data_IF_754728729757
#
_entry.id   IF_754728729757
#
_cell.length_a   1.000
_cell.length_b   1.000
_cell.length_c   1.000
_cell.angle_alpha   90.00
_cell.angle_beta   90.00
_cell.angle_gamma   90.00
#
_symmetry.space_group_name_H-M   'P 1'
#
loop_
_entity.id
_entity.type
_entity.pdbx_description
1 polymer ?
#
# COMPACT_ATOMS: atom_id res chain seq x y z
N UNK A 1 -38.31 33.74 12.69
CA UNK A 1 -36.42 32.42 12.63
C UNK A 1 -35.86 33.09 13.49
N UNK A 2 -35.24 32.03 14.19
CA UNK A 2 -34.43 32.47 15.41
C UNK A 2 -33.29 33.19 14.82
N UNK A 3 -32.17 33.62 15.61
CA UNK A 3 -30.86 33.97 15.13
C UNK A 3 -30.03 32.89 15.15
N UNK A 4 -30.09 32.51 15.88
CA UNK A 4 -29.23 30.62 15.08
C UNK A 4 -29.73 30.19 13.74
N UNK A 5 -30.77 30.40 13.34
CA UNK A 5 -31.45 29.88 12.33
C UNK A 5 -30.88 30.94 11.10
N UNK A 6 -30.16 32.03 11.45
CA UNK A 6 -30.27 32.96 10.61
C UNK A 6 -28.46 32.56 10.53
N UNK A 7 -28.16 32.59 11.55
CA UNK A 7 -26.58 32.18 11.45
C UNK A 7 -26.31 30.68 10.77
N UNK A 8 -26.80 29.69 10.97
CA UNK A 8 -26.68 28.63 10.17
C UNK A 8 -26.75 28.70 8.97
N UNK A 9 -27.95 29.34 8.47
CA UNK A 9 -28.30 29.45 6.70
C UNK A 9 -27.15 30.34 6.46
N UNK A 10 -26.34 31.06 7.18
CA UNK A 10 -25.49 32.22 6.72
C UNK A 10 -24.29 31.63 6.21
N UNK A 11 -23.66 30.70 7.30
CA UNK A 11 -23.08 30.04 7.53
C UNK A 11 -22.97 28.76 6.58
N UNK A 12 -23.79 27.78 6.17
CA UNK A 12 -24.00 27.13 5.33
C UNK A 12 -23.84 28.14 4.00
N UNK A 13 -24.34 28.92 3.28
CA UNK A 13 -24.30 29.89 2.21
C UNK A 13 -22.96 30.21 2.02
N UNK A 14 -22.39 30.85 3.00
CA UNK A 14 -20.62 30.74 2.72
C UNK A 14 -19.78 29.68 2.35
N UNK A 15 -19.85 28.81 3.40
CA UNK A 15 -19.42 26.75 2.82
C UNK A 15 -19.81 26.73 1.17
N UNK A 16 -20.86 27.17 0.94
CA UNK A 16 -21.21 26.87 -0.65
C UNK A 16 -20.31 27.83 -1.53
N UNK A 17 -20.03 29.37 -1.59
CA UNK A 17 -19.33 29.86 -1.89
C UNK A 17 -17.49 30.32 -2.28
N UNK A 18 -17.40 29.67 -1.31
CA UNK A 18 -15.90 29.87 -1.64
C UNK A 18 -15.02 28.11 -1.55
N UNK A 19 -15.56 27.44 -2.87
CA UNK A 19 -13.82 26.57 -3.00
C UNK A 19 -13.31 27.32 -4.43
N UNK A 20 -11.90 27.44 -3.15
CA UNK A 20 -10.71 27.89 -4.20
C UNK A 20 -10.48 27.74 -5.42
N UNK A 21 -10.58 28.39 -6.69
CA UNK A 21 -9.77 27.74 -8.10
C UNK A 21 -9.01 26.62 -7.80
N UNK A 22 -8.43 26.31 -6.84
CA UNK A 22 -7.26 25.50 -6.30
C UNK A 22 -7.89 24.07 -6.13
N UNK A 23 -9.07 23.96 -5.73
CA UNK A 23 -9.60 22.39 -4.62
C UNK A 23 -10.48 22.17 -5.93
N UNK A 24 -11.22 23.31 -6.85
CA UNK A 24 -11.60 22.52 -8.54
C UNK A 24 -10.57 22.04 -9.25
N UNK A 25 -9.27 22.55 -9.23
CA UNK A 25 -8.27 22.33 -9.97
C UNK A 25 -7.95 20.27 -9.20
N UNK A 26 -7.94 20.82 -8.07
CA UNK A 26 -7.33 19.12 -7.37
C UNK A 26 -8.26 17.82 -7.33
N UNK A 27 -9.68 18.15 -7.41
CA UNK A 27 -10.87 17.84 -8.12
C UNK A 27 -11.17 17.09 -9.51
N UNK A 28 -10.71 17.80 -10.37
CA UNK A 28 -10.42 17.99 -11.90
C UNK A 28 -9.35 16.84 -12.05
N UNK A 29 -8.08 16.90 -11.55
CA UNK A 29 -6.97 16.51 -11.45
C UNK A 29 -7.36 14.88 -11.35
N UNK A 30 -8.41 14.64 -10.12
CA UNK A 30 -8.70 13.37 -9.36
C UNK A 30 -9.43 12.70 -10.47
N UNK A 31 -10.82 13.40 -10.73
CA UNK A 31 -11.48 12.66 -11.64
C UNK A 31 -10.73 12.15 -13.21
N UNK A 32 -10.05 13.29 -13.85
CA UNK A 32 -9.20 12.50 -14.98
C UNK A 32 -7.92 11.44 -14.57
N UNK A 33 -7.80 11.54 -13.42
CA UNK A 33 -6.39 10.48 -12.83
C UNK A 33 -7.89 8.86 -12.35
N UNK A 34 -8.61 9.29 -11.67
CA UNK A 34 -9.74 7.84 -11.83
C UNK A 34 -10.38 7.63 -13.44
N UNK A 35 -10.57 8.70 -14.25
CA UNK A 35 -11.14 7.92 -15.55
C UNK A 35 -9.50 7.55 -16.28
N UNK A 36 -8.67 7.70 -16.05
CA UNK A 36 -7.74 6.70 -16.59
C UNK A 36 -7.06 5.51 -16.26
N UNK A 37 -7.95 5.83 -15.04
CA UNK A 37 -7.24 4.16 -14.24
C UNK A 37 -8.86 2.60 -14.23
N UNK A 38 -9.85 3.70 -14.63
CA UNK A 38 -10.96 3.02 -15.12
C UNK A 38 -11.37 2.43 -15.90
N UNK A 39 -10.43 2.90 -17.11
CA UNK A 39 -10.24 2.49 -18.43
C UNK A 39 -9.36 0.95 -18.62
N UNK A 40 -8.56 1.65 -17.57
CA UNK A 40 -7.46 0.13 -17.47
C UNK A 40 -8.28 -0.91 -16.72
N UNK A 41 -9.24 -0.92 -15.53
CA UNK A 41 -9.89 -1.87 -15.26
C UNK A 41 -11.26 -2.35 -16.25
N UNK A 42 -11.18 -1.83 -16.90
CA UNK A 42 -12.55 -2.02 -17.83
C UNK A 42 -12.25 -3.28 -18.64
N UNK A 43 -11.06 -4.00 -18.58
CA UNK A 43 -10.26 -4.82 -19.77
C UNK A 43 -10.26 -6.07 -18.86
N UNK A 44 -10.26 -6.03 -17.83
CA UNK A 44 -10.24 -6.98 -16.80
C UNK A 44 -11.37 -8.20 -16.38
N UNK A 45 -12.52 -7.30 -16.51
CA UNK A 45 -14.02 -8.21 -16.04
C UNK A 45 -14.52 -8.79 -16.90
N UNK A 46 -13.93 -8.99 -18.03
CA UNK A 46 -14.72 -10.08 -19.14
C UNK A 46 -13.77 -11.85 -18.67
N UNK A 47 -12.44 -11.63 -18.10
CA UNK A 47 -11.92 -12.90 -17.57
C UNK A 47 -12.41 -13.45 -16.82
N UNK A 48 -13.47 -12.89 -16.00
CA UNK A 48 -13.35 -13.36 -14.67
C UNK A 48 -14.58 -14.42 -14.53
N UNK A 49 -15.55 -13.94 -15.17
CA UNK A 49 -16.78 -14.78 -15.85
C UNK A 49 -17.12 -16.13 -15.84
N UNK A 50 -15.13 -16.75 -16.28
CA UNK A 50 -16.12 -18.45 -17.16
C UNK A 50 -14.60 -18.77 -15.76
N UNK A 51 -13.91 -18.39 -15.28
CA UNK A 51 -12.88 -19.48 -14.62
C UNK A 51 -13.17 -19.73 -12.81
N UNK A 52 -14.54 -19.53 -12.18
CA UNK A 52 -13.96 -19.02 -10.83
C UNK A 52 -15.17 -20.22 -10.10
N UNK A 53 -15.65 -21.38 -10.86
CA UNK A 53 -16.55 -22.34 -10.23
C UNK A 53 -15.48 -23.81 -9.10
N UNK A 54 -15.13 -23.27 -8.01
CA UNK A 54 -14.94 -24.17 -7.08
C UNK A 54 -14.59 -23.96 -5.85
N UNK A 55 -14.82 -23.46 -4.35
CA UNK A 55 -14.23 -23.92 -3.50
C UNK A 55 -15.08 -22.46 -2.23
N UNK A 56 -16.85 -23.22 -2.52
CA UNK A 56 -17.25 -22.62 -1.15
C UNK A 56 -18.37 -23.98 -1.11
N UNK A 57 -18.02 -24.78 -0.39
CA UNK A 57 -18.38 -25.48 0.60
C UNK A 57 -18.02 -26.46 1.62
N UNK A 58 -17.34 -26.11 2.71
CA UNK A 58 -16.85 -27.35 3.48
C UNK A 58 -16.83 -26.34 4.89
N UNK A 59 -18.36 -25.60 5.74
CA UNK A 59 -17.82 -25.13 7.10
C UNK A 59 -19.23 -24.97 7.67
N UNK A 60 -19.88 -26.31 7.44
CA UNK A 60 -21.33 -26.78 8.30
C UNK A 60 -21.30 -28.19 8.13
N UNK A 61 -20.73 -28.98 9.20
CA UNK A 61 -21.05 -30.16 9.74
C UNK A 61 -20.19 -29.90 10.98
N UNK A 62 -21.14 -29.62 12.04
CA UNK A 62 -19.97 -29.82 13.81
C UNK A 62 -21.40 -29.55 14.69
N UNK A 63 -21.93 -30.89 15.04
CA UNK A 63 -22.84 -31.00 16.51
C UNK A 63 -22.89 -32.46 16.44
N UNK A 64 -22.28 -32.90 17.45
CA UNK A 64 -23.05 -34.45 18.16
C UNK A 64 -21.81 -34.80 18.90
N UNK A 65 -21.68 -34.56 20.42
CA UNK A 65 -20.72 -35.12 21.34
C UNK A 65 -21.48 -36.44 22.02
N UNK A 66 -21.14 -37.72 22.35
CA UNK A 66 -20.89 -38.14 23.51
C UNK A 66 -20.31 -39.59 23.43
N UNK A 67 -19.30 -40.16 24.43
CA UNK A 67 -18.98 -41.36 24.75
C UNK A 67 -17.62 -41.79 24.54
N UNK A 68 -17.15 -42.12 25.81
CA UNK A 68 -15.57 -42.72 25.35
C UNK A 68 -14.44 -42.51 26.05
N UNK A 69 -14.32 -42.90 27.66
CA UNK A 69 -13.68 -43.04 28.70
C UNK A 69 -12.08 -43.89 27.97
N UNK A 70 -11.30 -43.87 27.56
CA UNK A 70 -10.17 -44.41 27.66
C UNK A 70 -8.62 -43.99 27.99
N UNK A 71 -8.22 -44.31 28.39
CA UNK A 71 -6.62 -44.18 29.75
C UNK A 71 -5.39 -44.17 28.63
N UNK A 72 -5.44 -43.01 28.64
CA UNK A 72 -3.58 -42.49 28.39
C UNK A 72 -2.47 -43.09 27.37
N UNK A 73 -1.71 -42.23 26.77
CA UNK A 73 -0.53 -41.78 26.95
C UNK A 73 0.56 -40.89 26.90
N UNK A 74 0.94 -40.48 27.79
CA UNK A 74 2.01 -39.24 27.97
C UNK A 74 1.96 -38.21 26.57
N UNK A 75 1.48 -37.21 27.40
CA UNK A 75 1.58 -35.91 26.48
C UNK A 75 3.11 -35.68 26.49
N UNK A 76 3.73 -35.65 25.34
CA UNK A 76 5.20 -35.68 25.25
C UNK A 76 5.33 -33.76 25.16
N UNK A 77 6.32 -33.47 25.92
CA UNK A 77 6.71 -31.66 25.18
C UNK A 77 6.55 -31.29 23.86
N UNK A 78 5.48 -30.92 22.69
CA UNK A 78 5.76 -30.62 21.44
C UNK A 78 5.17 -29.16 21.47
N UNK A 79 5.67 -28.07 21.97
CA UNK A 79 5.84 -27.00 21.32
C UNK A 79 7.14 -26.54 20.57
N UNK A 80 7.90 -27.32 19.73
CA UNK A 80 9.12 -26.53 18.99
C UNK A 80 8.39 -25.10 18.22
N UNK A 81 8.95 -23.96 18.82
CA UNK A 81 8.71 -22.79 18.44
C UNK A 81 9.36 -22.45 16.89
N UNK A 82 8.39 -22.36 15.85
CA UNK A 82 8.71 -22.44 14.67
C UNK A 82 10.02 -21.53 15.02
N UNK A 83 11.42 -21.28 13.83
CA UNK A 83 12.02 -20.13 13.79
C UNK A 83 11.52 -19.13 13.36
N UNK A 84 11.41 -17.87 14.00
CA UNK A 84 11.28 -16.52 14.06
C UNK A 84 11.94 -16.24 12.69
N UNK A 85 11.56 -16.14 11.65
CA UNK A 85 12.61 -15.48 10.23
C UNK A 85 12.63 -14.28 10.68
N UNK A 86 13.70 -13.34 10.27
CA UNK A 86 14.12 -12.00 10.94
C UNK A 86 13.12 -11.37 10.50
N UNK A 87 12.62 -10.66 10.94
CA UNK A 87 11.53 -9.51 10.72
C UNK A 87 12.56 -7.99 10.87
N UNK A 88 11.91 -7.01 9.60
CA UNK A 88 12.70 -5.77 9.46
C UNK A 88 11.57 -5.03 11.05
N UNK A 89 12.82 -4.36 11.11
CA UNK A 89 12.39 -3.12 12.52
C UNK A 89 11.24 -2.61 12.10
N UNK A 90 10.25 -2.10 12.80
CA UNK A 90 9.38 -0.59 12.78
C UNK A 90 9.87 0.37 13.17
N UNK A 91 10.25 0.68 11.76
CA UNK A 91 11.06 1.65 12.20
C UNK A 91 10.71 2.52 10.51
N UNK A 92 11.22 4.25 10.42
CA UNK A 92 10.79 4.86 9.15
C UNK A 92 11.95 4.83 8.23
N UNK A 93 12.04 4.69 6.88
CA UNK A 93 12.92 4.36 5.87
C UNK A 93 12.86 5.38 4.98
N UNK A 94 13.99 6.03 4.28
CA UNK A 94 13.79 7.33 3.21
C UNK A 94 14.63 6.38 2.29
N UNK A 95 14.14 6.93 1.32
CA UNK A 95 15.46 7.21 -0.06
C UNK A 95 15.21 8.52 -0.91
N UNK A 96 16.04 8.50 -1.77
CA UNK A 96 15.48 9.25 -2.89
C UNK A 96 15.65 8.96 -4.41
N UNK A 97 14.69 9.24 -5.08
CA UNK A 97 14.58 8.55 -6.56
C UNK A 97 14.33 9.83 -7.29
N UNK A 98 15.04 9.92 -8.12
CA UNK A 98 15.58 10.91 -9.65
C UNK A 98 13.98 10.80 -10.69
N UNK A 99 13.80 12.23 -11.07
CA UNK A 99 13.12 12.25 -12.33
C UNK A 99 13.85 11.27 -13.13
N UNK A 100 15.00 10.82 -13.45
CA UNK A 100 15.43 10.54 -15.30
C UNK A 100 15.41 9.33 -14.68
N UNK A 101 15.45 8.76 -13.27
CA UNK A 101 14.99 7.04 -13.07
C UNK A 101 12.79 6.55 -13.43
N UNK A 102 12.19 7.59 -13.26
CA UNK A 102 10.85 7.41 -13.32
C UNK A 102 10.59 7.43 -14.95
N UNK A 103 11.37 8.73 -15.53
CA UNK A 103 11.42 8.82 -16.92
C UNK A 103 11.40 7.14 -17.48
N UNK A 104 12.90 7.01 -17.35
CA UNK A 104 13.56 5.77 -17.51
C UNK A 104 12.28 4.27 -17.35
N UNK A 105 11.64 4.55 -15.82
CA UNK A 105 10.47 3.69 -15.86
C UNK A 105 9.08 4.06 -16.44
N UNK A 106 9.10 5.10 -17.67
CA UNK A 106 8.00 5.43 -18.39
C UNK A 106 6.82 6.14 -17.67
N UNK A 107 7.26 6.91 -16.49
CA UNK A 107 6.26 7.92 -15.99
C UNK A 107 6.51 9.00 -17.06
N UNK A 108 5.43 9.61 -17.61
CA UNK A 108 5.32 10.97 -18.58
C UNK A 108 6.49 12.01 -18.60
N UNK A 109 7.38 12.42 -19.02
CA UNK A 109 8.29 13.98 -18.08
C UNK A 109 7.27 15.12 -17.92
N UNK A 110 6.09 15.25 -18.86
CA UNK A 110 5.19 16.42 -18.37
C UNK A 110 4.41 16.10 -17.18
N UNK A 111 3.90 15.08 -17.19
CA UNK A 111 3.20 15.01 -15.66
C UNK A 111 4.60 14.92 -14.30
N UNK A 112 5.55 14.58 -14.85
CA UNK A 112 6.43 14.72 -13.17
C UNK A 112 6.54 16.21 -13.47
N UNK A 113 7.11 16.80 -14.26
CA UNK A 113 7.07 18.36 -14.42
C UNK A 113 5.83 19.50 -13.57
N UNK A 114 4.56 18.87 -13.73
CA UNK A 114 3.64 19.16 -13.18
C UNK A 114 3.60 19.21 -11.50
N UNK A 115 3.76 17.70 -11.12
CA UNK A 115 3.97 17.39 -9.55
C UNK A 115 5.35 17.62 -9.25
N UNK A 116 6.33 17.56 -9.64
CA UNK A 116 7.40 17.87 -9.11
C UNK A 116 8.36 19.01 -9.38
N UNK A 117 7.55 20.22 -10.01
CA UNK A 117 7.85 21.63 -10.70
C UNK A 117 9.34 21.43 -11.32
N UNK A 118 10.18 22.06 -11.01
CA UNK A 118 11.96 21.78 -11.16
C UNK A 118 12.50 20.66 -10.53
N UNK A 119 11.97 20.29 -9.03
CA UNK A 119 12.64 19.69 -8.67
C UNK A 119 12.98 18.38 -9.33
N UNK A 120 14.78 17.71 -9.70
CA UNK A 120 15.46 16.58 -9.95
C UNK A 120 15.24 15.55 -8.79
N UNK A 121 14.66 15.51 -8.03
CA UNK A 121 14.45 14.49 -6.95
C UNK A 121 13.39 14.85 -5.91
N UNK A 122 13.09 13.13 -6.18
CA UNK A 122 11.94 12.90 -4.90
C UNK A 122 12.20 12.07 -3.66
N UNK A 123 12.22 12.63 -2.48
CA UNK A 123 12.26 12.07 -1.06
C UNK A 123 11.29 11.11 -1.64
N UNK A 124 11.54 9.69 -0.99
CA UNK A 124 10.34 9.12 -0.80
C UNK A 124 10.49 8.18 0.86
N UNK A 125 9.58 8.50 1.35
CA UNK A 125 9.14 7.43 2.51
C UNK A 125 8.37 6.67 2.71
N UNK A 126 8.78 5.47 3.66
CA UNK A 126 8.53 4.05 3.55
C UNK A 126 8.69 3.70 5.28
N UNK A 127 7.28 3.74 5.74
CA UNK A 127 6.73 4.00 7.21
C UNK A 127 6.36 2.53 7.81
N UNK A 128 7.22 1.51 8.37
CA UNK A 128 6.56 -0.49 8.58
C UNK A 128 6.48 -0.29 10.07
N UNK A 129 5.48 -0.53 10.27
CA UNK A 129 5.04 -0.58 11.96
C UNK A 129 4.10 -2.01 11.87
N UNK A 130 4.83 -3.11 12.84
CA UNK A 130 4.55 -4.47 13.04
C UNK A 130 3.94 -4.74 11.80
N UNK A 131 2.61 -4.86 11.74
CA UNK A 131 1.40 -5.44 10.27
C UNK A 131 1.18 -4.37 9.43
N UNK A 132 1.22 -3.29 9.30
CA UNK A 132 1.10 -2.43 9.05
C UNK A 132 2.74 -1.23 7.86
N UNK A 133 2.14 -0.71 6.77
CA UNK A 133 3.05 0.11 6.04
C UNK A 133 2.19 1.02 4.80
N UNK A 134 3.47 2.28 5.29
CA UNK A 134 2.65 3.25 4.04
C UNK A 134 4.06 3.40 3.56
N UNK A 135 3.82 4.14 2.43
CA UNK A 135 4.46 4.97 1.33
C UNK A 135 4.33 6.34 1.28
N UNK A 136 5.39 6.90 1.45
CA UNK A 136 4.80 8.81 0.94
C UNK A 136 5.86 9.33 0.03
N UNK A 137 5.90 10.52 -0.94
CA UNK A 137 6.54 10.90 -1.49
C UNK A 137 6.35 12.36 -1.21
N UNK A 138 7.56 13.06 -1.62
CA UNK A 138 7.60 14.53 -1.30
C UNK A 138 7.66 15.48 -2.91
N UNK A 139 6.28 15.74 -3.14
CA UNK A 139 6.05 16.48 -4.55
C UNK A 139 5.98 18.09 -4.09
N UNK A 140 5.68 19.16 -5.23
CA UNK A 140 6.38 20.61 -5.33
C UNK A 140 5.21 20.97 -4.08
N UNK A 141 3.91 20.20 -4.01
CA UNK A 141 2.91 20.89 -3.20
C UNK A 141 3.09 20.20 -1.75
N UNK A 142 4.24 19.37 -1.55
CA UNK A 142 4.32 19.16 -0.53
C UNK A 142 4.63 17.20 0.14
N UNK A 143 4.55 16.64 0.90
CA UNK A 143 4.21 15.33 1.17
C UNK A 143 2.53 14.76 0.85
N UNK A 144 2.71 13.76 -0.02
CA UNK A 144 1.44 13.00 -0.19
C UNK A 144 1.25 11.67 -0.16
N UNK A 145 0.42 10.97 0.27
CA UNK A 145 0.81 9.14 0.35
C UNK A 145 0.39 9.06 -0.91
N UNK A 146 1.06 7.81 -1.30
CA UNK A 146 1.49 6.92 -2.12
C UNK A 146 0.79 5.45 -2.06
N UNK A 147 1.25 4.98 -1.18
CA UNK A 147 0.67 3.71 -1.01
C UNK A 147 0.82 3.01 0.24
N UNK A 148 0.03 2.63 0.87
CA UNK A 148 -0.71 2.04 2.35
C UNK A 148 -1.23 0.61 2.32
N UNK A 149 -1.11 -0.16 3.17
CA UNK A 149 -1.44 -1.12 3.36
C UNK A 149 -0.59 -2.78 4.58
N UNK A 150 -0.81 -4.17 4.51
CA UNK A 150 -0.36 -4.52 5.56
C UNK A 150 1.07 -4.74 5.24
N UNK A 151 1.68 -5.89 6.24
CA UNK A 151 3.11 -6.09 6.20
C UNK A 151 3.20 -7.60 6.30
N UNK A 152 3.53 -8.32 5.94
CA UNK A 152 3.25 -9.77 6.65
C UNK A 152 5.28 -10.55 5.90
N UNK A 153 5.34 -11.42 6.26
CA UNK A 153 6.08 -12.27 5.67
C UNK A 153 5.98 -13.86 5.34
N UNK A 154 6.28 -14.26 3.93
CA UNK A 154 6.06 -15.53 3.95
C UNK A 154 6.84 -16.57 4.55
N UNK A 155 7.20 -17.85 4.03
CA UNK A 155 7.37 -19.14 4.72
C UNK A 155 9.37 -19.32 4.36
N UNK A 156 10.16 -18.14 3.44
CA UNK A 156 11.01 -17.69 3.11
C UNK A 156 11.68 -16.90 3.93
N UNK A 157 10.92 -15.81 4.83
CA UNK A 157 10.74 -14.62 5.14
C UNK A 157 11.24 -13.68 4.53
N UNK A 158 10.40 -13.52 3.35
CA UNK A 158 10.34 -12.70 2.13
C UNK A 158 9.62 -11.94 2.82
N UNK A 159 9.75 -10.28 2.50
CA UNK A 159 8.43 -9.38 2.80
C UNK A 159 7.56 -9.11 2.10
N UNK A 160 6.29 -9.49 2.26
CA UNK A 160 5.23 -9.52 1.98
C UNK A 160 4.25 -7.92 2.26
N UNK A 161 4.23 -7.28 0.94
CA UNK A 161 3.29 -5.93 1.35
C UNK A 161 1.90 -6.20 0.51
N UNK A 162 1.11 -5.98 1.40
CA UNK A 162 -0.82 -6.34 0.27
C UNK A 162 -1.37 -4.88 0.50
N UNK A 163 -0.72 -4.21 -0.52
CA UNK A 163 -1.54 -2.72 -0.96
C UNK A 163 -3.38 -2.57 -0.52
N UNK A 164 -3.61 -1.82 -0.26
CA UNK A 164 -4.79 -1.47 0.21
C UNK A 164 -5.59 -0.35 -0.26
N UNK A 165 -4.34 0.74 -1.05
CA UNK A 165 -4.55 1.55 -2.52
C UNK A 165 -6.18 1.69 -3.40
N UNK A 166 -6.69 2.28 -3.57
CA UNK A 166 -7.31 2.07 -4.37
C UNK A 166 -7.11 2.04 -6.08
N UNK A 167 -5.91 3.07 -6.51
CA UNK A 167 -4.84 2.09 -7.20
C UNK A 167 -4.26 1.07 -8.08
N UNK A 168 -4.10 0.21 -6.30
CA UNK A 168 -3.71 -1.08 -6.79
C UNK A 168 -3.68 -2.08 -5.43
N UNK A 169 -5.41 -1.54 -5.49
CA UNK A 169 -5.90 -2.98 -4.58
C UNK A 169 -6.10 -4.37 -4.72
N UNK A 170 -5.28 -4.70 -3.30
CA UNK A 170 -4.70 -6.04 -2.97
C UNK A 170 -3.54 -6.46 -4.18
N UNK A 171 -2.93 -5.08 -4.77
CA UNK A 171 -1.73 -5.94 -5.05
C UNK A 171 -0.73 -6.34 -3.81
N UNK A 172 -0.53 -7.02 -4.26
CA UNK A 172 0.77 -7.87 -3.40
C UNK A 172 2.39 -8.11 -4.20
N UNK A 173 3.28 -7.06 -3.30
CA UNK A 173 4.39 -7.37 -3.48
C UNK A 173 5.38 -7.77 -2.58
N UNK A 174 6.22 -9.01 -3.06
CA UNK A 174 6.91 -10.39 -2.52
C UNK A 174 8.38 -9.33 -2.53
N UNK A 175 8.85 -8.78 -1.58
CA UNK A 175 10.54 -8.23 -1.71
C UNK A 175 11.50 -9.24 -0.86
N UNK A 176 12.55 -9.60 -1.54
CA UNK A 176 14.19 -9.86 -0.94
C UNK A 176 14.08 -8.65 0.13
N UNK A 177 14.77 -9.00 1.06
CA UNK A 177 15.39 -7.92 2.15
C UNK A 177 16.72 -8.32 2.69
N UNK A 178 17.46 -7.14 3.15
CA UNK A 178 18.57 -7.51 3.98
C UNK A 178 18.30 -6.31 4.72
N UNK A 179 19.55 -6.12 6.18
CA UNK A 179 19.77 -5.76 6.91
C UNK A 179 21.18 -5.04 6.93
N UNK A 180 21.66 -3.94 6.81
CA UNK A 180 23.26 -4.16 6.62
C UNK A 180 23.35 -2.89 7.21
N UNK A 181 24.19 -2.71 8.44
CA UNK A 181 24.88 -1.25 8.60
C UNK A 181 23.85 -0.22 8.92
N UNK A 182 22.43 -0.68 9.40
CA UNK A 182 21.39 0.46 9.27
C UNK A 182 20.99 0.92 8.11
N UNK A 183 21.35 0.08 6.86
CA UNK A 183 20.74 0.37 5.70
C UNK A 183 19.97 -0.46 5.10
N UNK A 184 18.84 -0.31 4.89
CA UNK A 184 17.22 -1.52 4.45
C UNK A 184 17.57 -1.96 2.95
N UNK A 185 18.41 -3.17 2.56
CA UNK A 185 18.15 -2.88 0.59
C UNK A 185 16.60 -4.30 0.80
N UNK A 186 16.14 -3.43 -0.39
CA UNK A 186 14.91 -4.28 -1.00
C UNK A 186 15.69 -4.70 -2.42
N UNK A 187 15.08 -6.11 -3.28
CA UNK A 187 14.92 -6.19 -4.43
C UNK A 187 13.93 -7.12 -4.52
N UNK A 188 13.46 -7.43 -5.82
CA UNK A 188 12.15 -8.04 -6.56
C UNK A 188 12.78 -9.14 -6.63
N UNK A 189 11.72 -10.43 -5.48
CA UNK A 189 12.04 -11.42 -4.99
C UNK A 189 11.01 -12.50 -6.27
N UNK A 190 9.92 -11.84 -7.19
CA UNK A 190 9.07 -12.69 -8.32
C UNK A 190 9.44 -11.77 -9.47
N UNK A 191 9.77 -10.91 -9.48
CA UNK A 191 9.89 -10.49 -10.92
C UNK A 191 8.53 -9.29 -11.47
N UNK A 192 7.90 -9.38 -10.38
CA UNK A 192 6.42 -9.16 -10.79
C UNK A 192 5.79 -7.96 -10.77
N UNK A 193 6.94 -6.52 -10.31
CA UNK A 193 6.65 -5.21 -9.92
C UNK A 193 6.68 -4.85 -11.59
N UNK A 194 6.13 -3.64 -11.72
CA UNK A 194 5.96 -2.85 -12.72
C UNK A 194 7.17 -2.09 -12.23
N UNK A 195 7.49 -1.37 -13.92
CA UNK A 195 8.41 -0.42 -13.58
C UNK A 195 8.73 0.72 -12.61
N UNK A 196 7.76 1.29 -12.27
CA UNK A 196 7.68 2.62 -11.53
C UNK A 196 7.50 1.84 -10.12
N UNK A 197 6.81 0.48 -9.84
CA UNK A 197 6.78 0.51 -8.49
C UNK A 197 8.33 -0.48 -8.39
N UNK A 198 9.38 -0.40 -9.40
CA UNK A 198 10.47 -1.55 -8.43
C UNK A 198 11.15 0.20 -8.74
N UNK A 199 11.26 0.98 -9.27
CA UNK A 199 12.07 2.75 -8.71
C UNK A 199 11.45 2.53 -7.44
N UNK A 200 9.99 2.29 -7.09
CA UNK A 200 9.87 3.43 -5.87
C UNK A 200 9.94 2.33 -4.64
N UNK A 201 10.19 1.05 -4.30
CA UNK A 201 10.49 0.32 -3.44
C UNK A 201 11.82 -0.25 -3.48
N UNK A 202 12.55 -1.06 -5.02
CA UNK A 202 13.82 -1.46 -4.77
C UNK A 202 14.95 -0.49 -4.61
N UNK A 203 16.22 -1.17 -3.89
CA UNK A 203 17.35 -0.44 -3.80
C UNK A 203 17.74 -0.06 -2.29
N UNK A 204 18.40 0.80 -1.81
CA UNK A 204 18.80 1.15 -0.49
C UNK A 204 17.78 2.41 0.01
N UNK A 205 17.48 2.01 0.97
CA UNK A 205 16.78 2.84 1.82
C UNK A 205 17.73 3.01 3.30
N UNK A 206 17.83 4.15 3.81
CA UNK A 206 17.97 4.58 5.55
C UNK A 206 17.18 5.01 6.18
N UNK A 207 18.05 4.52 7.88
CA UNK A 207 16.83 4.96 8.93
C UNK A 207 16.49 6.35 8.82
N UNK A 208 15.56 6.71 8.76
CA UNK A 208 14.82 8.30 9.05
C UNK A 208 14.89 8.51 10.56
N UNK A 209 14.81 7.77 11.67
CA UNK A 209 14.81 8.16 12.64
C UNK A 209 15.86 8.56 13.61
N UNK A 210 17.18 8.53 13.22
CA UNK A 210 18.57 8.86 13.30
C UNK A 210 18.86 8.62 14.73
#
# INVERSE_FOLDING_TARGET
>A
MSVDDRLRAGLAANAATVRPAEELRLDAVRRRHRRRHALVAGALVVVLLVGGGAALGWLLSGQGSTGGRGVDPADAPTTLSSPSHPVIPASNWRKVVTRDELVAAGEDPASLREHLGSAEQMPVLLALSQDVFSQSARYAGGWSGGDAGRVSYDDEGRLVLTSSSTGCFRCVFTLDWRLEAGELHLSDATGALDPVDRVMYLGTWRSADG
#
